data_IF_165844241613
#
_entry.id   IF_165844241613
#
_cell.length_a   1.000
_cell.length_b   1.000
_cell.length_c   1.000
_cell.angle_alpha   90.00
_cell.angle_beta   90.00
_cell.angle_gamma   90.00
#
_symmetry.space_group_name_H-M   'P 1'
#
loop_
_entity.id
_entity.type
_entity.pdbx_description
1 polymer ?
#
# COMPACT_ATOMS: atom_id res chain seq x y z
N UNK A 1 -12.57 -3.16 17.32
CA UNK A 1 -11.62 -3.10 16.65
C UNK A 1 -11.29 -4.42 15.83
N UNK A 2 -11.41 -3.90 14.63
CA UNK A 2 -11.59 -4.88 13.31
C UNK A 2 -10.64 -5.42 13.22
N UNK A 3 -10.09 -6.78 12.88
CA UNK A 3 -9.02 -7.65 12.72
C UNK A 3 -9.14 -7.62 11.47
N UNK A 4 -7.44 -7.25 11.27
CA UNK A 4 -6.86 -7.19 9.80
C UNK A 4 -6.00 -8.60 9.52
N UNK A 5 -6.67 -9.41 8.33
CA UNK A 5 -5.47 -10.07 8.32
C UNK A 5 -4.74 -10.39 7.02
N UNK A 6 -3.53 -11.22 7.31
CA UNK A 6 -2.24 -10.82 6.51
C UNK A 6 -2.07 -12.25 5.96
N UNK A 7 -1.63 -12.76 4.66
CA UNK A 7 -1.67 -14.22 3.99
C UNK A 7 -1.66 -14.09 2.78
N UNK A 8 -0.69 -14.61 1.99
CA UNK A 8 -1.17 -15.28 0.46
C UNK A 8 -2.22 -15.32 0.55
N UNK A 9 -3.10 -16.28 1.23
CA UNK A 9 -4.50 -16.54 0.76
C UNK A 9 -5.24 -15.42 0.44
N UNK A 10 -5.10 -14.34 0.68
CA UNK A 10 -5.96 -13.07 0.90
C UNK A 10 -5.75 -11.93 -0.02
N UNK A 11 -4.03 -12.36 -1.14
CA UNK A 11 -3.42 -11.75 -2.30
C UNK A 11 -4.14 -11.17 -3.65
N UNK A 12 -5.18 -12.23 -3.57
CA UNK A 12 -6.12 -12.07 -4.97
C UNK A 12 -7.80 -11.33 -4.39
N UNK A 13 -7.86 -11.65 -2.99
CA UNK A 13 -9.14 -10.84 -2.44
C UNK A 13 -9.03 -9.25 -2.42
N UNK A 14 -10.33 -8.73 -2.80
CA UNK A 14 -10.32 -7.14 -3.44
C UNK A 14 -9.93 -6.61 -1.82
N UNK A 15 -8.96 -5.81 -2.28
CA UNK A 15 -7.88 -4.90 -1.12
C UNK A 15 -9.16 -3.72 -0.22
N UNK A 16 -9.17 -4.16 1.05
CA UNK A 16 -10.47 -3.40 1.44
C UNK A 16 -10.04 -1.84 1.12
N UNK A 17 -10.85 -1.09 1.13
CA UNK A 17 -11.21 0.23 0.79
C UNK A 17 -10.50 1.50 1.28
N UNK A 18 -10.34 1.20 2.82
CA UNK A 18 -9.32 2.11 3.56
C UNK A 18 -7.87 2.00 3.16
N UNK A 19 -7.15 0.81 2.84
CA UNK A 19 -6.07 0.22 3.06
C UNK A 19 -5.65 0.57 1.23
N UNK A 20 -6.49 0.03 0.28
CA UNK A 20 -6.16 0.64 -1.34
C UNK A 20 -5.90 2.09 -0.95
N UNK A 21 -6.61 2.86 -0.42
CA UNK A 21 -6.53 4.19 -0.63
C UNK A 21 -5.30 4.98 -0.09
N UNK A 22 -4.91 4.27 1.14
CA UNK A 22 -3.73 4.30 1.66
C UNK A 22 -2.12 4.21 0.91
N UNK A 23 -2.64 2.89 0.44
CA UNK A 23 -1.30 1.97 -1.04
C UNK A 23 -1.29 3.00 -2.39
N UNK A 24 -2.44 3.66 -2.48
CA UNK A 24 -2.63 4.66 -3.57
C UNK A 24 -1.75 6.06 -3.66
N UNK A 25 -1.96 6.55 -2.13
CA UNK A 25 -1.49 7.58 -1.68
C UNK A 25 -0.27 8.04 -1.60
N UNK A 26 0.21 6.67 -0.68
CA UNK A 26 1.49 6.48 -0.71
C UNK A 26 2.48 6.06 -1.83
N UNK A 27 2.02 5.37 -3.17
CA UNK A 27 2.43 5.27 -4.32
C UNK A 27 2.92 6.33 -5.02
N UNK A 28 1.18 7.71 -4.79
CA UNK A 28 1.46 9.07 -5.60
C UNK A 28 2.16 9.69 -4.74
N UNK A 29 2.40 9.82 -3.12
CA UNK A 29 3.24 10.75 -2.82
C UNK A 29 4.64 10.34 -3.22
N UNK A 30 5.07 9.35 -2.98
CA UNK A 30 6.23 8.24 -3.17
C UNK A 30 6.89 8.57 -4.81
N UNK A 31 5.82 8.78 -5.81
CA UNK A 31 5.82 9.28 -7.00
C UNK A 31 6.71 9.87 -7.35
N UNK A 32 5.95 11.10 -6.60
CA UNK A 32 5.87 13.12 -6.48
C UNK A 32 6.91 13.21 -6.05
N UNK A 33 7.61 12.28 -4.77
CA UNK A 33 8.88 12.54 -4.18
C UNK A 33 10.11 12.50 -4.52
N UNK A 34 9.98 11.37 -5.50
CA UNK A 34 11.16 10.62 -6.24
C UNK A 34 11.32 10.98 -7.39
N UNK A 35 10.53 11.74 -7.94
CA UNK A 35 10.72 12.57 -8.93
C UNK A 35 10.83 13.88 -8.77
N UNK A 36 11.06 14.38 -7.21
CA UNK A 36 11.14 16.14 -7.20
C UNK A 36 13.19 15.61 -6.48
N UNK A 37 13.30 14.73 -6.14
CA UNK A 37 15.13 14.19 -6.28
C UNK A 37 15.70 13.70 -6.82
N UNK A 38 14.90 12.85 -8.29
CA UNK A 38 15.76 12.98 -9.52
C UNK A 38 15.61 14.36 -10.23
N UNK A 39 15.14 15.16 -10.13
CA UNK A 39 15.06 16.39 -11.12
C UNK A 39 16.00 17.52 -10.24
N UNK A 40 16.05 16.84 -8.90
CA UNK A 40 17.34 17.69 -8.20
C UNK A 40 18.33 17.60 -7.90
N UNK A 41 19.00 16.25 -9.43
CA UNK A 41 20.26 15.83 -9.31
C UNK A 41 20.98 14.99 -8.30
N UNK A 42 19.92 14.44 -7.37
CA UNK A 42 19.91 12.75 -6.36
C UNK A 42 19.11 12.19 -6.52
N UNK A 43 19.45 11.59 -8.10
CA UNK A 43 18.81 10.23 -9.19
C UNK A 43 18.66 8.94 -8.46
N UNK A 44 19.64 8.69 -6.76
CA UNK A 44 19.60 7.29 -6.62
C UNK A 44 18.75 7.67 -5.21
N UNK A 45 18.58 8.93 -4.62
CA UNK A 45 17.73 9.10 -3.60
C UNK A 45 15.76 8.88 -4.00
N UNK A 46 15.72 9.47 -5.47
CA UNK A 46 15.13 9.50 -6.14
C UNK A 46 14.66 7.68 -6.14
N UNK A 47 15.45 6.76 -6.82
CA UNK A 47 15.22 5.77 -7.10
C UNK A 47 15.14 4.75 -5.74
N UNK A 48 15.19 4.85 -4.84
CA UNK A 48 15.46 4.27 -3.22
C UNK A 48 13.77 5.14 -3.23
N UNK A 49 13.58 6.26 -2.99
CA UNK A 49 11.98 6.29 -2.64
C UNK A 49 10.92 5.69 -3.36
N UNK A 50 11.62 5.82 -4.41
CA UNK A 50 10.23 4.88 -5.56
C UNK A 50 10.19 3.56 -5.49
N UNK A 51 11.88 2.74 -5.30
CA UNK A 51 11.69 1.41 -4.85
C UNK A 51 10.48 1.37 -3.56
N UNK A 52 10.85 1.73 -2.36
CA UNK A 52 10.09 2.37 -1.26
C UNK A 52 8.52 2.01 -1.63
N UNK A 53 8.24 3.12 -2.17
CA UNK A 53 6.89 3.68 -2.43
C UNK A 53 5.88 2.60 -3.34
N UNK A 54 6.84 1.60 -4.78
CA UNK A 54 6.33 0.44 -5.03
C UNK A 54 6.23 -1.21 -4.16
N UNK A 55 6.90 -1.00 -3.24
CA UNK A 55 7.02 -1.98 -1.96
C UNK A 55 5.68 -1.41 -1.12
N UNK A 56 5.64 -0.33 -0.74
CA UNK A 56 4.93 -0.28 -0.02
C UNK A 56 3.39 -0.56 -0.51
N UNK A 57 3.25 0.07 -2.00
CA UNK A 57 1.34 -0.62 -2.75
C UNK A 57 1.45 -2.17 -2.62
N UNK A 58 2.78 -2.57 -3.11
CA UNK A 58 2.54 -4.27 -2.91
C UNK A 58 2.29 -5.07 -2.18
N UNK A 59 3.28 -4.34 -1.06
CA UNK A 59 2.69 -5.17 0.64
C UNK A 59 0.88 -4.70 1.22
N UNK A 60 0.37 -3.33 0.46
CA UNK A 60 -0.86 -2.71 0.60
C UNK A 60 -2.11 -4.01 0.19
N UNK A 61 -1.58 -4.93 -1.11
CA UNK A 61 -2.79 -5.68 -1.50
C UNK A 61 -2.28 -7.37 -1.05
N UNK A 62 -1.36 -7.50 0.05
CA UNK A 62 -1.83 -8.79 1.12
C UNK A 62 -2.18 -8.56 2.31
N UNK A 63 -2.72 -7.18 2.65
CA UNK A 63 -3.80 -7.22 4.07
C UNK A 63 -5.23 -7.18 2.86
N UNK A 64 -6.28 -7.92 3.81
CA UNK A 64 -7.58 -8.35 3.85
C UNK A 64 -8.05 -7.92 5.19
N UNK A 65 -9.60 -6.92 4.65
CA UNK A 65 -10.10 -6.26 5.61
C UNK A 65 -11.59 -7.84 6.34
N UNK A 66 -11.19 -8.73 6.52
CA UNK A 66 -12.42 -10.05 6.90
C UNK A 66 -13.70 -8.99 7.76
N UNK A 67 -14.64 -8.58 7.35
CA UNK A 67 -16.15 -8.32 7.76
C UNK A 67 -16.47 -9.84 8.52
N UNK A 68 -15.87 -10.01 9.95
CA UNK A 68 -16.90 -10.99 10.63
C UNK A 68 -18.38 -10.52 10.88
N UNK A 69 -19.02 -10.64 10.07
CA UNK A 69 -20.56 -10.42 10.29
C UNK A 69 -20.80 -10.92 12.05
N UNK A 70 -20.55 -10.50 12.54
CA UNK A 70 -21.46 -10.91 13.53
C UNK A 70 -23.20 -10.67 13.58
N UNK A 71 -23.37 -11.77 12.83
CA UNK A 71 -24.87 -12.38 13.02
C UNK A 71 -25.00 -12.97 14.52
N UNK A 72 -25.14 -12.22 15.37
CA UNK A 72 -25.58 -12.68 16.46
C UNK A 72 -27.22 -12.58 16.61
N UNK A 73 -27.78 -13.46 16.06
CA UNK A 73 -29.69 -13.15 16.78
C UNK A 73 -29.41 -12.87 18.70
#
# INVERSE_FOLDING_TARGET
>A
MKKVDFGWKYYFQPTPKRLRVFGDSLAAAGTLGASIAVLNGHPIVGTVVMIIAVIGKFISNFFTENKKEDNNE
#
